data_IF_200657699498
#
_entry.id   IF_200657699498
#
_cell.length_a   1.000
_cell.length_b   1.000
_cell.length_c   1.000
_cell.angle_alpha   90.00
_cell.angle_beta   90.00
_cell.angle_gamma   90.00
#
_symmetry.space_group_name_H-M   'P 1'
#
loop_
_entity.id
_entity.type
_entity.pdbx_description
1 polymer ?
#
# COMPACT_ATOMS: atom_id res chain seq x y z
N UNK A 1 -40.24 -26.02 17.29
CA UNK A 1 -40.27 -25.45 16.24
C UNK A 1 -41.59 -24.01 16.77
N UNK A 2 -41.08 -23.23 17.39
CA UNK A 2 -42.08 -22.20 18.14
C UNK A 2 -41.68 -20.76 17.31
N UNK A 3 -42.01 -20.05 16.79
CA UNK A 3 -41.54 -18.72 15.53
C UNK A 3 -42.66 -17.99 16.47
N UNK A 4 -41.49 -16.68 16.88
CA UNK A 4 -42.70 -15.38 17.81
C UNK A 4 -41.24 -14.48 17.44
N UNK A 5 -42.33 -13.23 16.66
CA UNK A 5 -41.91 -11.95 16.45
C UNK A 5 -41.55 -11.11 16.81
N UNK A 6 -40.87 -10.20 16.00
CA UNK A 6 -39.80 -8.90 16.27
C UNK A 6 -40.46 -8.33 17.48
N UNK A 7 -39.55 -7.68 18.60
CA UNK A 7 -39.66 -6.35 18.92
C UNK A 7 -38.64 -5.10 19.37
N UNK A 8 -38.66 -4.31 18.19
CA UNK A 8 -37.70 -3.01 18.12
C UNK A 8 -37.81 -2.44 19.25
N UNK A 9 -36.70 -2.56 19.94
CA UNK A 9 -36.22 -1.67 21.06
C UNK A 9 -35.31 -0.01 20.38
N UNK A 10 -36.06 0.45 20.34
CA UNK A 10 -36.22 2.11 20.13
C UNK A 10 -35.85 2.42 21.88
N UNK A 11 -34.96 2.80 22.40
CA UNK A 11 -34.53 3.87 23.96
C UNK A 11 -33.77 4.65 23.24
N UNK A 12 -33.95 6.03 22.81
CA UNK A 12 -33.81 7.12 22.73
C UNK A 12 -33.21 7.75 24.18
N UNK A 13 -31.91 7.85 24.38
CA UNK A 13 -31.31 9.09 24.91
C UNK A 13 -30.43 9.56 24.70
N UNK A 14 -30.59 10.54 24.74
CA UNK A 14 -29.63 12.59 25.13
C UNK A 14 -28.94 12.56 23.66
N UNK A 15 -29.10 13.97 23.31
CA UNK A 15 -28.06 14.93 22.46
C UNK A 15 -27.53 15.34 24.37
N UNK A 16 -25.88 14.95 24.56
CA UNK A 16 -24.98 15.83 25.48
C UNK A 16 -24.55 16.21 24.07
N UNK A 17 -24.14 17.70 24.17
CA UNK A 17 -23.39 19.17 23.52
C UNK A 17 -21.71 19.19 24.21
N UNK A 18 -21.39 19.26 23.50
CA UNK A 18 -19.73 19.14 23.83
C UNK A 18 -18.99 18.43 23.66
N UNK A 19 -17.72 18.12 22.83
CA UNK A 19 -16.93 19.04 23.04
C UNK A 19 -16.02 18.35 21.61
N UNK A 20 -15.33 19.86 20.76
CA UNK A 20 -15.16 20.30 19.54
C UNK A 20 -13.54 19.84 18.93
N UNK A 21 -13.11 18.50 18.74
CA UNK A 21 -11.25 18.06 19.32
C UNK A 21 -11.13 16.61 18.64
N UNK A 22 -11.95 15.88 17.66
CA UNK A 22 -12.24 14.43 16.87
C UNK A 22 -12.65 15.10 15.44
N UNK A 23 -12.91 15.71 15.02
CA UNK A 23 -13.43 16.26 13.46
C UNK A 23 -12.34 16.76 12.78
N UNK A 24 -11.45 17.33 13.21
CA UNK A 24 -10.24 18.01 12.90
C UNK A 24 -8.95 16.93 12.84
N UNK A 25 -8.84 16.30 13.60
CA UNK A 25 -7.69 14.75 13.61
C UNK A 25 -8.22 13.79 12.03
N UNK A 26 -9.22 13.65 11.88
CA UNK A 26 -10.07 13.22 10.96
C UNK A 26 -9.77 13.70 9.89
N UNK A 27 -9.90 14.79 9.33
CA UNK A 27 -9.29 15.82 8.25
C UNK A 27 -8.15 16.03 8.28
N UNK A 28 -7.26 15.87 9.39
CA UNK A 28 -5.60 15.69 8.83
C UNK A 28 -5.27 14.59 8.27
N UNK A 29 -6.16 13.60 8.53
CA UNK A 29 -5.26 12.42 8.01
C UNK A 29 -5.89 12.40 6.85
N UNK A 30 -7.06 12.32 6.81
CA UNK A 30 -7.65 12.25 5.24
C UNK A 30 -6.91 13.34 4.39
N UNK A 31 -6.43 14.46 4.76
CA UNK A 31 -5.13 14.99 3.52
C UNK A 31 -4.00 14.07 3.68
N UNK A 32 -3.15 13.91 4.72
CA UNK A 32 -1.87 12.83 4.38
C UNK A 32 -2.15 11.55 3.59
N UNK A 33 -3.27 11.33 3.77
CA UNK A 33 -3.78 10.26 2.94
C UNK A 33 -3.70 10.71 1.49
N UNK A 34 -4.17 11.29 1.38
CA UNK A 34 -4.68 11.97 -0.52
C UNK A 34 -3.09 12.84 -0.32
N UNK A 35 -2.00 13.51 0.06
CA UNK A 35 -0.98 13.63 -0.17
C UNK A 35 -0.26 12.49 -0.42
N UNK A 36 -0.29 11.52 0.17
CA UNK A 36 0.75 10.27 -0.01
C UNK A 36 -0.05 9.42 -1.21
N UNK A 37 -1.11 9.34 -1.65
CA UNK A 37 -1.66 8.68 -2.91
C UNK A 37 -1.78 9.77 -4.39
N UNK A 38 -1.38 10.97 -3.89
CA UNK A 38 -1.16 11.66 -5.17
C UNK A 38 0.26 11.66 -5.53
N UNK A 39 1.63 11.67 -4.74
CA UNK A 39 2.75 11.69 -4.65
C UNK A 39 2.70 10.07 -5.24
N UNK A 40 2.33 9.10 -4.47
CA UNK A 40 2.74 7.99 -5.15
C UNK A 40 2.50 7.88 -6.68
N UNK A 41 1.08 7.90 -7.29
CA UNK A 41 0.67 8.18 -8.52
C UNK A 41 1.77 9.40 -9.52
N UNK A 42 1.92 10.47 -8.92
CA UNK A 42 2.75 11.50 -9.63
C UNK A 42 4.38 10.36 -9.45
N UNK A 43 5.21 9.81 -8.98
CA UNK A 43 6.18 9.16 -8.81
C UNK A 43 6.11 7.50 -9.84
N UNK A 44 5.16 6.90 -9.34
CA UNK A 44 4.95 5.91 -10.33
C UNK A 44 4.41 5.58 -11.35
N UNK A 45 3.30 6.44 -12.37
CA UNK A 45 2.48 6.40 -13.23
C UNK A 45 3.55 7.80 -14.14
N UNK A 46 3.86 8.98 -13.28
CA UNK A 46 4.10 9.95 -14.15
C UNK A 46 6.05 10.06 -14.38
N UNK A 47 6.59 10.49 -12.98
CA UNK A 47 7.86 10.65 -13.17
C UNK A 47 8.74 9.07 -13.86
N UNK A 48 8.37 8.21 -13.23
CA UNK A 48 8.80 6.77 -13.22
C UNK A 48 9.11 6.69 -14.60
N UNK A 49 8.03 6.56 -16.11
CA UNK A 49 8.11 6.00 -16.71
C UNK A 49 8.77 7.08 -17.81
N UNK A 50 8.38 8.12 -17.71
CA UNK A 50 8.91 9.68 -18.24
C UNK A 50 10.79 9.18 -18.24
N UNK A 51 11.05 9.41 -17.06
CA UNK A 51 12.55 8.70 -16.49
C UNK A 51 13.36 7.92 -17.32
N UNK A 52 12.42 6.89 -17.59
CA UNK A 52 12.67 5.49 -18.39
C UNK A 52 12.91 6.15 -19.93
N UNK A 53 11.83 6.39 -20.19
CA UNK A 53 11.59 5.99 -21.27
C UNK A 53 13.16 7.35 -21.99
N UNK A 54 12.77 8.26 -21.03
CA UNK A 54 14.38 9.62 -21.36
C UNK A 54 15.70 8.49 -21.48
N UNK A 55 15.80 8.02 -20.58
CA UNK A 55 16.93 7.14 -19.93
C UNK A 55 17.50 6.11 -21.18
N UNK A 56 16.15 5.14 -21.89
CA UNK A 56 16.49 4.53 -23.15
C UNK A 56 16.95 5.46 -24.81
N UNK A 57 15.92 6.58 -24.36
CA UNK A 57 16.35 7.38 -25.70
C UNK A 57 17.82 7.84 -25.50
N UNK A 58 18.41 8.26 -24.57
CA UNK A 58 19.70 9.02 -24.19
C UNK A 58 20.64 7.98 -24.15
N UNK A 59 20.35 6.73 -23.84
CA UNK A 59 21.41 5.87 -23.86
C UNK A 59 21.77 5.46 -22.34
N UNK A 60 21.33 6.66 -21.45
CA UNK A 60 21.65 6.45 -20.09
C UNK A 60 21.25 5.09 -19.71
N UNK A 61 21.77 4.88 -18.04
CA UNK A 61 21.69 3.71 -17.50
C UNK A 61 20.05 3.85 -16.61
N UNK A 62 19.81 2.86 -16.83
CA UNK A 62 17.75 2.99 -16.40
C UNK A 62 18.15 3.54 -14.76
N UNK A 63 16.88 3.85 -13.94
CA UNK A 63 17.16 4.07 -12.37
C UNK A 63 17.17 2.93 -11.92
N UNK A 64 18.00 2.96 -10.59
CA UNK A 64 17.83 1.47 -9.71
C UNK A 64 16.32 1.15 -9.43
N UNK A 65 16.44 -0.09 -10.01
CA UNK A 65 14.61 -1.06 -9.95
C UNK A 65 15.01 -2.15 -9.44
N UNK A 66 14.36 -2.75 -8.15
CA UNK A 66 14.87 -3.68 -7.69
C UNK A 66 14.46 -4.78 -9.03
N UNK A 67 14.00 -4.96 -9.62
CA UNK A 67 13.51 -5.75 -10.48
C UNK A 67 14.74 -5.82 -11.89
N UNK A 68 15.68 -4.61 -12.01
CA UNK A 68 16.88 -4.91 -12.95
C UNK A 68 18.00 -5.38 -11.85
N UNK A 69 17.68 -6.60 -10.50
CA UNK A 69 19.07 -6.37 -10.00
C UNK A 69 19.18 -7.88 -10.39
N UNK A 70 20.54 -8.37 -10.64
CA UNK A 70 20.72 -9.72 -10.54
C UNK A 70 19.77 -10.93 -9.63
N UNK A 71 19.29 -11.72 -9.84
CA UNK A 71 18.58 -12.41 -8.95
C UNK A 71 18.83 -13.03 -7.86
N UNK A 72 20.60 -12.92 -7.99
CA UNK A 72 21.61 -14.08 -6.68
C UNK A 72 21.35 -12.29 -6.02
N UNK A 73 21.16 -10.95 -6.13
CA UNK A 73 21.58 -9.75 -5.13
C UNK A 73 20.50 -9.96 -4.62
N UNK A 74 19.14 -10.28 -5.60
CA UNK A 74 17.39 -9.77 -4.98
C UNK A 74 17.22 -10.66 -3.87
N UNK A 75 18.48 -12.09 -4.33
CA UNK A 75 17.34 -12.84 -3.31
C UNK A 75 18.21 -13.13 -1.96
N UNK A 76 19.84 -12.27 -2.01
CA UNK A 76 20.51 -11.89 -0.35
C UNK A 76 19.42 -10.75 0.41
N UNK A 77 19.10 -9.81 -0.54
CA UNK A 77 18.37 -8.37 -0.10
C UNK A 77 17.53 -9.32 0.78
N UNK A 78 16.28 -10.40 0.29
CA UNK A 78 15.32 -11.05 0.82
C UNK A 78 15.43 -11.85 1.82
N UNK A 79 16.69 -12.47 1.72
CA UNK A 79 16.60 -13.43 2.82
C UNK A 79 17.39 -12.73 4.36
N UNK A 80 17.61 -11.14 3.92
CA UNK A 80 17.66 -10.39 5.31
C UNK A 80 16.40 -9.93 5.90
N UNK A 81 15.01 -10.51 5.05
CA UNK A 81 13.92 -10.13 5.56
C UNK A 81 13.42 -11.03 6.55
N UNK A 82 12.52 -10.59 7.05
CA UNK A 82 11.56 -11.50 7.99
C UNK A 82 10.83 -12.57 7.07
N UNK A 83 9.74 -13.91 7.61
CA UNK A 83 9.33 -14.12 6.89
C UNK A 83 7.62 -13.29 6.60
N UNK A 84 7.15 -12.43 7.34
CA UNK A 84 6.11 -11.85 6.99
C UNK A 84 6.63 -10.43 6.17
N UNK A 85 7.64 -9.80 6.32
CA UNK A 85 8.00 -9.08 5.35
C UNK A 85 8.42 -9.53 3.84
N UNK A 86 9.05 -10.77 3.71
CA UNK A 86 8.86 -11.31 2.89
C UNK A 86 7.07 -11.83 2.01
N UNK A 87 6.11 -12.16 2.69
CA UNK A 87 5.27 -12.04 2.48
C UNK A 87 4.42 -10.55 1.62
N UNK A 88 4.87 -10.26 2.33
CA UNK A 88 4.46 -8.50 1.76
C UNK A 88 4.82 -8.71 0.75
N UNK A 89 6.34 -7.83 0.58
CA UNK A 89 6.82 -8.06 -0.87
C UNK A 89 6.53 -8.91 -2.08
N UNK A 90 6.24 -10.28 -1.51
CA UNK A 90 5.40 -11.27 -2.09
C UNK A 90 4.22 -11.05 -3.17
N UNK A 91 3.50 -9.92 -2.45
CA UNK A 91 2.39 -9.44 -2.56
C UNK A 91 2.49 -8.07 -3.47
N UNK A 92 3.58 -7.79 -4.00
CA UNK A 92 3.58 -6.27 -4.71
C UNK A 92 3.66 -6.47 -6.20
N UNK A 93 4.24 -7.39 -6.72
CA UNK A 93 4.34 -8.08 -8.15
C UNK A 93 4.49 -9.73 -7.91
N UNK A 94 3.93 -9.60 -9.48
CA UNK A 94 3.93 -11.49 -9.45
C UNK A 94 5.33 -12.11 -9.87
N UNK A 95 6.34 -11.11 -10.34
CA UNK A 95 8.00 -11.36 -10.16
C UNK A 95 8.19 -11.86 -8.83
N UNK A 96 8.37 -10.77 -8.64
CA UNK A 96 8.76 -10.82 -7.19
C UNK A 96 7.58 -12.46 -6.20
N UNK A 97 7.10 -12.54 -6.10
CA UNK A 97 6.30 -13.83 -5.88
C UNK A 97 6.26 -15.48 -6.40
N UNK A 98 7.30 -15.35 -7.95
CA UNK A 98 7.43 -16.15 -8.74
C UNK A 98 9.12 -16.56 -7.71
N UNK A 99 9.94 -15.17 -7.21
CA UNK A 99 11.68 -15.56 -6.40
C UNK A 99 10.83 -16.14 -5.12
N UNK A 100 9.58 -16.08 -4.55
CA UNK A 100 9.53 -16.85 -3.59
C UNK A 100 9.15 -18.34 -3.53
N UNK A 101 8.07 -18.20 -4.20
CA UNK A 101 7.40 -19.86 -5.00
C UNK A 101 8.40 -20.79 -5.36
N UNK A 102 9.33 -20.62 -5.95
CA UNK A 102 10.59 -21.33 -6.34
C UNK A 102 11.54 -21.84 -4.73
N UNK A 103 11.16 -21.10 -4.12
CA UNK A 103 11.62 -21.73 -2.44
C UNK A 103 10.86 -22.29 -0.90
N UNK A 104 9.72 -22.59 -1.29
CA UNK A 104 8.88 -23.34 -0.93
C UNK A 104 8.77 -24.31 -0.47
#
# INVERSE_FOLDING_TARGET
>A
MNIEAESSSNSSKTLHEGTSEDSDKTLEWLHEGNIFELWKIAKDKLALPLLIDLCEKTGLSLPPCFTLLPTELTLKVLESLSGVDIAKVACVSSELKYLFCGRI
#
